data_IF_109388160398
#
_entry.id   IF_109388160398
#
_cell.length_a   1.000
_cell.length_b   1.000
_cell.length_c   1.000
_cell.angle_alpha   90.00
_cell.angle_beta   90.00
_cell.angle_gamma   90.00
#
_symmetry.space_group_name_H-M   'P 1'
#
loop_
_entity.id
_entity.type
_entity.pdbx_description
1 polymer ?
#
# COMPACT_ATOMS: atom_id res chain seq x y z
N UNK A 1 -9.28 -40.19 -6.61
CA UNK A 1 -8.73 -39.97 -5.69
C UNK A 1 -8.10 -39.06 -5.61
N UNK A 2 -8.57 -37.51 -4.53
CA UNK A 2 -7.99 -36.54 -4.54
C UNK A 2 -6.65 -36.68 -3.94
N UNK A 3 -5.84 -36.46 -4.68
CA UNK A 3 -4.33 -35.92 -4.18
C UNK A 3 -4.20 -34.84 -3.33
N UNK A 4 -3.95 -35.26 -1.62
CA UNK A 4 -3.96 -34.08 -1.29
C UNK A 4 -2.58 -33.63 -1.14
N UNK A 5 -2.08 -32.88 -2.29
CA UNK A 5 -0.87 -31.54 -2.48
C UNK A 5 -0.60 -30.90 -1.74
N UNK A 6 0.02 -31.11 -0.62
CA UNK A 6 0.43 -30.66 0.39
C UNK A 6 1.03 -28.43 0.00
N UNK A 7 0.02 -28.11 0.36
CA UNK A 7 0.88 -26.72 0.14
C UNK A 7 1.99 -26.02 0.53
N UNK A 8 3.16 -25.66 0.10
CA UNK A 8 4.27 -25.63 0.30
C UNK A 8 4.44 -23.89 0.32
N UNK A 9 3.79 -23.36 -0.65
CA UNK A 9 3.97 -21.78 -0.43
C UNK A 9 2.54 -21.03 -0.49
N UNK A 10 2.68 -19.82 0.17
CA UNK A 10 1.36 -18.94 -0.02
C UNK A 10 2.32 -17.58 -0.53
N UNK A 11 1.20 -16.82 -1.72
CA UNK A 11 1.82 -15.75 -2.04
C UNK A 11 0.24 -14.64 -1.88
N UNK A 12 0.78 -13.29 -1.01
CA UNK A 12 0.05 -12.85 -0.30
C UNK A 12 0.09 -11.54 -1.12
N UNK A 13 -1.13 -10.65 -1.50
CA UNK A 13 -1.02 -9.64 -1.85
C UNK A 13 -0.57 -8.30 -0.60
N UNK A 14 -0.54 -7.14 -0.71
CA UNK A 14 -0.07 -6.21 0.12
C UNK A 14 -1.11 -5.62 0.89
N UNK A 15 -1.60 -4.69 0.30
CA UNK A 15 -2.52 -3.54 0.48
C UNK A 15 -4.11 -3.74 0.43
N UNK A 16 -4.47 -3.92 1.31
CA UNK A 16 -6.11 -4.43 1.89
C UNK A 16 -6.40 -5.57 1.92
N UNK A 17 -4.69 -6.60 1.89
CA UNK A 17 -4.85 -7.99 2.51
C UNK A 17 -4.20 -8.06 3.50
N UNK A 18 -3.15 -7.33 3.43
CA UNK A 18 -1.77 -7.60 5.09
C UNK A 18 -2.21 -6.08 5.97
N UNK A 19 -2.63 -4.93 5.31
CA UNK A 19 -2.87 -3.98 5.87
C UNK A 19 -4.30 -2.80 5.30
N UNK A 20 -4.98 -2.48 5.94
CA UNK A 20 -5.60 -1.40 5.45
C UNK A 20 -5.43 -0.13 4.70
N UNK A 21 -4.72 -0.52 3.94
CA UNK A 21 -4.28 0.64 2.70
C UNK A 21 -5.59 2.03 2.34
N UNK A 22 -6.54 1.35 2.36
CA UNK A 22 -7.71 2.55 1.99
C UNK A 22 -8.10 3.48 3.60
N UNK A 23 -8.30 2.88 4.62
CA UNK A 23 -8.40 3.41 5.80
C UNK A 23 -7.39 4.55 6.51
N UNK A 24 -5.99 3.78 5.96
CA UNK A 24 -5.28 4.58 6.23
C UNK A 24 -4.62 5.87 5.15
N UNK A 25 -5.13 5.73 3.97
CA UNK A 25 -4.84 6.81 3.04
C UNK A 25 -5.97 7.87 3.34
N UNK A 26 -7.68 7.34 3.41
CA UNK A 26 -8.77 7.87 4.13
C UNK A 26 -7.91 8.98 5.04
N UNK A 27 -7.48 8.39 6.35
CA UNK A 27 -7.47 8.91 7.75
C UNK A 27 -6.09 10.28 7.32
N UNK A 28 -4.85 9.90 6.31
CA UNK A 28 -4.12 10.72 5.77
C UNK A 28 -4.42 12.01 5.08
N UNK A 29 -5.28 11.74 4.28
CA UNK A 29 -6.12 13.08 3.31
C UNK A 29 -6.91 13.69 3.99
N UNK A 30 -7.86 13.06 5.10
CA UNK A 30 -8.16 14.18 6.01
C UNK A 30 -7.37 14.69 7.22
N UNK A 31 -6.71 14.36 7.45
CA UNK A 31 -5.25 15.05 8.31
C UNK A 31 -4.34 15.98 7.62
N UNK A 32 -4.13 15.60 6.12
CA UNK A 32 -3.80 16.87 5.41
C UNK A 32 -5.04 18.04 5.13
N UNK A 33 -5.91 17.84 4.68
CA UNK A 33 -6.70 18.99 4.66
C UNK A 33 -6.95 20.06 6.04
N UNK A 34 -6.95 19.36 6.90
CA UNK A 34 -7.23 19.70 8.40
C UNK A 34 -5.84 20.86 8.88
N UNK A 35 -4.81 20.42 8.12
CA UNK A 35 -3.65 20.80 8.38
C UNK A 35 -3.02 22.39 7.09
N UNK A 36 -4.09 21.95 6.51
CA UNK A 36 -4.15 23.31 5.64
C UNK A 36 -4.53 24.31 5.70
N UNK A 37 -5.86 24.29 6.43
CA UNK A 37 -7.17 24.47 6.89
C UNK A 37 -6.29 25.76 8.25
N UNK A 38 -5.72 24.76 9.16
CA UNK A 38 -5.19 25.25 10.34
C UNK A 38 -4.19 26.33 10.00
N UNK A 39 -3.31 26.20 8.96
CA UNK A 39 -2.53 27.15 7.87
C UNK A 39 -3.05 27.66 7.51
N UNK A 40 -4.46 28.40 7.44
CA UNK A 40 -5.23 29.42 6.77
C UNK A 40 -5.82 29.32 5.99
N UNK A 41 -5.69 28.34 5.03
CA UNK A 41 -6.51 28.11 3.74
C UNK A 41 -7.85 27.48 4.13
N UNK A 42 -8.69 28.71 3.25
CA UNK A 42 -10.37 28.88 3.35
C UNK A 42 -10.61 27.49 2.29
N UNK A 43 -11.19 26.59 2.97
CA UNK A 43 -12.07 25.25 2.51
C UNK A 43 -12.74 24.64 2.84
N UNK A 44 -13.91 24.16 1.95
CA UNK A 44 -14.67 23.25 2.87
C UNK A 44 -13.91 21.64 2.65
N UNK A 45 -14.18 20.77 4.26
CA UNK A 45 -13.36 20.14 4.19
C UNK A 45 -13.82 18.35 3.63
N UNK A 46 -15.18 18.36 3.23
CA UNK A 46 -15.99 17.73 2.71
C UNK A 46 -15.71 17.47 1.24
N UNK A 47 -15.91 18.98 0.28
CA UNK A 47 -15.21 19.14 -1.24
C UNK A 47 -13.75 19.06 -1.42
N UNK A 48 -12.82 19.35 -0.48
CA UNK A 48 -11.67 18.88 -1.07
C UNK A 48 -11.45 17.56 -0.59
N UNK A 49 -11.76 16.70 0.31
CA UNK A 49 -11.62 14.95 -0.04
C UNK A 49 -12.05 14.69 -0.86
N UNK A 50 -13.25 15.30 -1.71
CA UNK A 50 -13.75 14.59 -2.93
C UNK A 50 -12.85 14.65 -4.06
N UNK A 51 -12.48 16.27 -4.10
CA UNK A 51 -11.44 16.63 -4.94
C UNK A 51 -10.04 15.67 -5.01
N UNK A 52 -9.35 16.01 -3.88
CA UNK A 52 -8.68 15.11 -3.80
C UNK A 52 -7.95 13.32 -3.68
N UNK A 53 -9.50 12.76 -3.41
CA UNK A 53 -9.58 11.67 -4.30
C UNK A 53 -10.27 11.33 -5.71
N UNK A 54 -10.71 12.37 -6.02
CA UNK A 54 -10.47 12.46 -7.79
C UNK A 54 -9.29 12.55 -8.39
N UNK A 55 -8.12 13.57 -7.74
CA UNK A 55 -6.95 13.36 -8.26
C UNK A 55 -6.13 11.50 -7.93
N UNK A 56 -6.68 11.17 -6.94
CA UNK A 56 -5.89 10.22 -6.83
C UNK A 56 -6.18 8.86 -7.55
N UNK A 57 -7.80 9.19 -8.05
CA UNK A 57 -8.27 8.29 -8.79
C UNK A 57 -7.78 8.52 -10.66
N UNK A 58 -7.72 9.69 -10.29
CA UNK A 58 -7.24 10.17 -11.52
C UNK A 58 -5.43 9.22 -12.04
N UNK A 59 -4.89 9.91 -11.08
CA UNK A 59 -2.67 9.99 -11.34
C UNK A 59 -2.56 8.66 -10.34
N UNK A 60 -3.42 7.91 -9.80
CA UNK A 60 -2.67 7.05 -9.14
C UNK A 60 -2.77 6.94 -7.71
N UNK A 61 -3.02 6.49 -6.81
CA UNK A 61 -2.70 6.41 -4.98
C UNK A 61 -1.45 6.18 -4.58
N UNK A 62 -0.67 6.50 -5.61
CA UNK A 62 0.95 6.67 -4.84
C UNK A 62 1.24 7.80 -5.87
N UNK A 63 0.55 8.67 -6.23
CA UNK A 63 0.82 9.97 -6.94
C UNK A 63 1.35 11.06 -5.77
N UNK A 64 3.05 11.45 -6.06
CA UNK A 64 3.45 12.47 -4.64
C UNK A 64 2.95 13.75 -5.10
N UNK A 65 2.35 14.26 -6.23
CA UNK A 65 2.03 15.99 -6.55
C UNK A 65 0.59 15.88 -6.32
N UNK A 66 -0.14 15.27 -5.72
CA UNK A 66 -1.60 15.44 -5.29
C UNK A 66 -1.71 16.32 -4.35
N UNK A 67 -1.22 16.90 -3.64
CA UNK A 67 -1.30 18.41 -3.29
C UNK A 67 -1.04 19.50 -3.76
N UNK A 68 -0.07 19.59 -4.51
CA UNK A 68 0.09 20.47 -5.53
C UNK A 68 -0.66 20.89 -6.53
N UNK A 69 -1.06 19.91 -7.39
CA UNK A 69 -2.62 19.58 -8.44
C UNK A 69 -3.86 20.34 -7.41
N UNK A 70 -4.02 19.56 -6.19
CA UNK A 70 -5.05 20.13 -5.48
C UNK A 70 -4.96 21.90 -5.44
N UNK A 71 -3.86 22.51 -4.54
CA UNK A 71 -3.59 23.95 -4.46
C UNK A 71 -4.16 24.49 -5.66
N UNK A 72 -3.34 24.01 -6.55
CA UNK A 72 -3.40 24.86 -8.14
C UNK A 72 -5.05 24.76 -8.85
N UNK A 73 -5.76 23.97 -8.68
CA UNK A 73 -7.19 23.89 -9.03
C UNK A 73 -8.32 24.66 -7.73
N UNK A 74 -7.56 24.75 -6.58
CA UNK A 74 -8.35 25.20 -5.46
C UNK A 74 -8.04 26.83 -5.62
N UNK A 75 -6.70 27.16 -5.08
CA UNK A 75 -6.50 29.18 -5.36
C UNK A 75 -5.65 29.28 -6.58
N UNK A 76 -5.16 28.39 -7.79
CA UNK A 76 -4.79 29.00 -9.35
C UNK A 76 -3.14 29.23 -8.71
N UNK A 77 -2.75 28.36 -7.99
CA UNK A 77 -1.16 28.18 -7.72
C UNK A 77 -0.74 27.30 -6.33
N UNK A 78 0.92 27.08 -6.24
CA UNK A 78 0.82 26.32 -5.12
C UNK A 78 1.57 27.06 -4.49
N UNK A 79 0.82 27.62 -2.97
CA UNK A 79 1.57 28.07 -1.67
C UNK A 79 2.16 26.99 -0.79
N UNK A 80 3.82 27.43 -0.77
CA UNK A 80 4.22 26.22 -0.05
C UNK A 80 4.01 26.01 1.49
N UNK A 81 3.46 27.19 2.11
CA UNK A 81 2.84 26.63 3.25
C UNK A 81 1.83 25.93 3.55
N UNK A 82 0.76 26.04 2.79
CA UNK A 82 -0.01 25.11 2.66
C UNK A 82 0.31 23.71 2.36
N UNK A 83 1.11 23.67 1.18
CA UNK A 83 1.50 22.56 0.87
C UNK A 83 2.51 21.48 1.82
N UNK A 84 3.03 22.74 2.50
CA UNK A 84 4.53 21.70 3.92
C UNK A 84 3.33 21.27 5.06
N UNK A 85 2.10 22.64 5.51
CA UNK A 85 1.38 22.07 6.37
C UNK A 85 0.16 20.57 5.92
N UNK A 86 0.04 20.43 4.46
CA UNK A 86 -0.74 19.19 4.44
C UNK A 86 0.48 18.11 4.12
N UNK A 87 1.53 18.38 3.82
CA UNK A 87 2.50 17.48 3.98
C UNK A 87 2.87 16.45 4.91
N UNK A 88 3.06 17.43 6.05
CA UNK A 88 3.76 17.02 7.41
C UNK A 88 2.33 16.44 8.13
N UNK A 89 1.24 17.19 7.99
CA UNK A 89 -0.21 16.41 8.39
C UNK A 89 -0.86 14.76 7.90
N UNK A 90 -0.70 14.97 6.62
CA UNK A 90 -0.80 13.53 5.78
C UNK A 90 0.72 12.51 6.59
N UNK A 91 1.55 12.72 6.23
CA UNK A 91 3.02 12.16 7.20
C UNK A 91 2.55 11.24 7.83
N UNK A 92 2.61 11.73 8.79
CA UNK A 92 2.49 11.85 10.64
C UNK A 92 0.84 10.92 10.99
N UNK A 93 -0.40 11.17 9.70
CA UNK A 93 -1.51 10.69 9.85
C UNK A 93 -1.12 9.35 9.18
N UNK A 94 -0.52 9.10 8.22
CA UNK A 94 -0.10 8.24 7.39
C UNK A 94 0.88 6.88 8.33
N UNK A 95 1.78 7.72 8.98
CA UNK A 95 2.49 6.28 9.85
C UNK A 95 1.66 6.18 11.01
N UNK A 96 0.76 6.75 11.56
CA UNK A 96 0.00 5.95 12.86
C UNK A 96 -0.90 5.33 12.74
N UNK A 97 -1.51 5.53 10.91
CA UNK A 97 -2.25 4.60 10.77
C UNK A 97 -1.81 3.45 10.20
N UNK A 98 -0.90 3.02 9.64
CA UNK A 98 -0.10 2.08 8.82
C UNK A 98 0.12 1.30 9.88
N UNK A 99 -1.02 -0.05 9.60
CA UNK A 99 -1.55 -1.02 10.96
C UNK A 99 -1.72 -2.15 10.02
N UNK A 100 -0.84 -3.47 10.39
CA UNK A 100 -1.59 -4.58 9.70
C UNK A 100 -3.12 -5.26 9.89
N UNK A 101 -3.83 -6.04 9.54
CA UNK A 101 -4.99 -6.35 9.98
C UNK A 101 -5.18 -7.17 11.20
N UNK A 102 -6.23 -7.13 11.77
CA UNK A 102 -6.21 -8.49 12.78
C UNK A 102 -5.43 -9.80 12.56
N UNK A 103 -4.45 -10.15 13.47
CA UNK A 103 -4.40 -11.98 13.47
C UNK A 103 -3.08 -12.02 12.10
N UNK A 104 -3.01 -10.58 11.43
CA UNK A 104 -1.80 -11.05 10.32
C UNK A 104 -0.20 -11.58 10.79
N UNK A 105 -0.10 -11.25 11.67
CA UNK A 105 1.13 -11.79 12.58
C UNK A 105 1.02 -13.12 12.77
N UNK A 106 -0.08 -13.36 13.54
CA UNK A 106 -0.37 -14.88 14.11
C UNK A 106 -0.27 -15.64 12.77
N UNK A 107 -0.71 -15.59 11.77
CA UNK A 107 -1.13 -16.48 10.50
C UNK A 107 0.39 -16.29 9.96
N UNK A 108 1.21 -15.70 9.84
CA UNK A 108 2.67 -15.73 9.10
C UNK A 108 3.19 -16.48 10.09
N UNK A 109 2.93 -15.86 11.37
CA UNK A 109 3.83 -16.95 12.05
C UNK A 109 3.50 -18.45 12.04
N UNK A 110 2.21 -18.68 11.86
CA UNK A 110 1.63 -20.55 12.18
C UNK A 110 2.17 -20.77 10.62
N UNK A 111 2.15 -20.12 9.47
CA UNK A 111 2.66 -20.25 8.32
C UNK A 111 3.95 -20.54 8.45
N UNK A 112 4.62 -19.90 8.73
CA UNK A 112 6.35 -20.45 8.96
C UNK A 112 7.01 -21.32 9.74
N UNK A 113 5.87 -21.44 10.85
CA UNK A 113 6.06 -22.77 11.91
C UNK A 113 5.75 -24.19 11.18
N UNK A 114 4.98 -24.17 9.98
CA UNK A 114 4.10 -25.03 9.08
C UNK A 114 5.46 -25.35 7.84
N UNK A 115 6.91 -24.53 7.78
CA UNK A 115 7.77 -24.76 7.16
C UNK A 115 7.28 -23.95 5.36
N UNK A 116 6.12 -23.35 5.35
CA UNK A 116 5.84 -23.30 3.80
C UNK A 116 6.27 -21.53 3.92
N UNK A 117 6.24 -21.67 2.64
CA UNK A 117 7.17 -20.55 2.10
C UNK A 117 6.56 -19.33 1.99
N UNK A 118 6.69 -17.99 2.21
CA UNK A 118 5.76 -16.73 2.20
C UNK A 118 6.14 -15.75 1.00
N UNK A 119 5.73 -14.87 0.33
CA UNK A 119 5.95 -14.33 -0.96
C UNK A 119 4.72 -12.90 -0.56
N UNK A 120 5.12 -12.03 -1.28
CA UNK A 120 4.38 -10.79 -1.70
C UNK A 120 4.30 -10.60 -3.14
N UNK A 121 3.36 -10.43 -3.46
CA UNK A 121 2.79 -9.03 -4.56
C UNK A 121 2.30 -8.47 -4.64
N UNK A 122 2.82 -7.30 -5.44
CA UNK A 122 2.23 -5.96 -5.01
C UNK A 122 2.11 -5.05 -6.05
N UNK A 123 1.29 -4.26 -6.64
CA UNK A 123 0.83 -3.70 -7.18
C UNK A 123 1.22 -1.85 -7.34
N UNK A 124 2.34 -1.77 -5.99
CA UNK A 124 2.81 -0.87 -5.36
C UNK A 124 4.02 -0.60 -5.85
N UNK A 125 5.06 0.36 -6.50
CA UNK A 125 6.13 0.37 -6.58
C UNK A 125 6.71 0.01 -5.64
N UNK A 126 8.15 -0.59 -5.62
CA UNK A 126 9.13 -0.94 -5.17
C UNK A 126 9.44 0.08 -4.14
N UNK A 127 9.67 1.23 -3.70
CA UNK A 127 9.83 1.57 -2.67
C UNK A 127 8.84 2.11 -1.59
N UNK A 128 7.52 1.92 -1.92
CA UNK A 128 6.67 1.98 -1.25
C UNK A 128 5.73 0.68 -0.39
N UNK A 129 6.30 -0.47 -1.43
CA UNK A 129 6.01 -1.49 -0.75
C UNK A 129 6.43 -1.63 0.44
N UNK A 130 8.18 -1.42 0.23
CA UNK A 130 9.17 -2.00 0.85
C UNK A 130 9.31 -1.24 2.50
N UNK A 131 8.60 0.15 2.16
CA UNK A 131 8.34 1.20 3.49
C UNK A 131 6.86 0.47 4.33
N UNK A 132 6.24 0.10 3.50
CA UNK A 132 5.04 -0.86 4.53
C UNK A 132 5.51 -2.06 4.95
N UNK A 133 6.07 -2.97 4.37
CA UNK A 133 6.68 -3.87 5.06
C UNK A 133 7.69 -3.60 6.17
N UNK A 134 8.60 -2.83 6.38
CA UNK A 134 8.72 -2.46 7.47
C UNK A 134 8.21 -2.15 8.45
N UNK A 135 7.56 -0.70 8.42
CA UNK A 135 6.76 -0.34 9.08
C UNK A 135 5.93 -1.47 10.03
N UNK A 136 5.52 -2.13 9.26
CA UNK A 136 4.55 -3.56 9.78
C UNK A 136 5.77 -4.60 10.58
N UNK A 137 6.98 -4.46 10.43
CA UNK A 137 8.00 -5.58 10.80
C UNK A 137 7.79 -6.86 10.20
N UNK A 138 7.52 -6.41 9.03
CA UNK A 138 7.10 -7.76 8.46
C UNK A 138 8.01 -8.69 7.49
N UNK A 139 8.79 -7.80 7.47
CA UNK A 139 10.24 -8.23 6.01
C UNK A 139 10.57 -9.76 6.81
N UNK A 140 10.63 -10.02 7.86
CA UNK A 140 11.44 -11.49 7.77
C UNK A 140 10.31 -12.23 7.69
N UNK A 141 9.22 -12.14 7.81
CA UNK A 141 8.16 -13.66 7.21
C UNK A 141 8.49 -14.00 6.06
N UNK A 142 8.84 -12.94 4.96
CA UNK A 142 8.83 -13.07 3.02
C UNK A 142 9.97 -13.70 2.99
N UNK A 143 10.17 -14.86 1.90
CA UNK A 143 10.99 -15.32 1.42
C UNK A 143 11.23 -14.55 -0.19
N UNK A 144 10.24 -14.02 -0.84
CA UNK A 144 10.34 -13.02 -1.60
C UNK A 144 9.27 -12.15 -1.91
N UNK A 145 9.70 -10.81 -1.94
CA UNK A 145 8.73 -9.27 -2.15
C UNK A 145 8.81 -9.44 -3.82
N UNK A 146 7.59 -9.22 -4.38
CA UNK A 146 7.70 -8.69 -6.17
C UNK A 146 6.85 -7.72 -6.25
N UNK A 147 7.46 -6.66 -6.36
CA UNK A 147 6.31 -5.24 -6.50
C UNK A 147 6.01 -4.97 -8.18
N UNK A 148 5.52 -3.56 -8.67
CA UNK A 148 5.30 -3.33 -9.97
C UNK A 148 6.30 -2.97 -10.48
N UNK A 149 7.53 -2.37 -9.85
CA UNK A 149 9.07 -2.40 -10.65
C UNK A 149 9.59 -3.61 -10.85
N UNK A 150 9.57 -4.65 -10.34
CA UNK A 150 10.46 -6.24 -10.60
C UNK A 150 9.47 -6.40 -11.70
N UNK A 151 8.32 -6.80 -12.12
CA UNK A 151 7.44 -7.08 -12.89
C UNK A 151 7.26 -6.20 -14.21
N UNK A 152 7.04 -4.99 -14.21
CA UNK A 152 6.36 -4.30 -14.68
C UNK A 152 5.16 -4.00 -15.25
N UNK A 153 4.20 -5.00 -14.36
CA UNK A 153 3.13 -5.18 -15.19
C UNK A 153 2.24 -6.12 -13.68
N UNK A 154 0.99 -5.30 -13.76
CA UNK A 154 -0.19 -5.19 -12.92
C UNK A 154 -0.71 -6.12 -12.49
N UNK A 155 -1.60 -6.83 -11.82
CA UNK A 155 -2.50 -7.58 -11.46
C UNK A 155 -3.26 -7.50 -11.97
N UNK A 156 -4.48 -8.33 -13.03
CA UNK A 156 -4.07 -9.34 -12.65
C UNK A 156 -3.23 -10.49 -14.08
N UNK A 157 -2.30 -9.69 -14.54
CA UNK A 157 -1.15 -10.43 -15.25
C UNK A 157 -0.71 -11.57 -14.30
N UNK A 158 0.31 -12.62 -15.18
CA UNK A 158 0.85 -14.06 -14.25
C UNK A 158 1.82 -13.72 -13.94
N UNK A 159 2.72 -12.71 -14.65
CA UNK A 159 3.94 -12.45 -14.62
C UNK A 159 4.46 -12.05 -13.09
N UNK A 160 3.50 -11.12 -12.48
CA UNK A 160 4.39 -10.74 -11.38
C UNK A 160 4.23 -12.39 -10.17
N UNK A 161 3.12 -13.42 -10.57
CA UNK A 161 3.07 -14.37 -9.78
C UNK A 161 4.01 -15.49 -10.40
N UNK A 162 4.00 -15.81 -11.18
CA UNK A 162 5.70 -16.58 -12.00
C UNK A 162 6.67 -16.24 -11.27
N UNK A 163 7.46 -14.80 -11.13
CA UNK A 163 8.09 -14.49 -10.46
C UNK A 163 8.09 -14.56 -9.04
N UNK A 164 7.07 -14.55 -8.32
CA UNK A 164 7.10 -14.76 -6.66
C UNK A 164 7.37 -16.60 -7.04
N UNK A 165 6.79 -17.66 -7.67
CA UNK A 165 6.31 -18.70 -7.85
C UNK A 165 8.46 -19.11 -8.02
N UNK A 166 9.06 -18.72 -9.34
CA UNK A 166 10.24 -18.55 -9.80
C UNK A 166 11.29 -18.50 -7.69
N UNK A 167 11.25 -17.77 -7.77
CA UNK A 167 12.12 -16.98 -6.30
C UNK A 167 11.86 -17.86 -5.45
N UNK A 168 10.61 -18.54 -4.87
CA UNK A 168 10.19 -19.70 -4.16
C UNK A 168 10.53 -20.69 -4.13
N UNK A 169 11.06 -21.07 -5.50
CA UNK A 169 11.55 -22.47 -6.21
C UNK A 169 9.99 -23.55 -5.89
N UNK A 170 8.89 -22.76 -6.43
CA UNK A 170 8.03 -23.79 -6.24
C UNK A 170 7.21 -23.91 -7.19
N UNK A 171 6.47 -24.47 -7.84
CA UNK A 171 5.06 -24.76 -9.07
C UNK A 171 3.89 -24.21 -8.62
N UNK A 172 2.66 -23.70 -9.54
CA UNK A 172 1.88 -23.14 -8.98
C UNK A 172 0.97 -24.23 -8.20
N UNK A 173 1.08 -25.32 -8.33
CA UNK A 173 -0.19 -26.41 -8.67
C UNK A 173 0.44 -26.53 -6.66
N UNK A 174 1.52 -26.08 -5.95
CA UNK A 174 1.98 -26.39 -4.03
C UNK A 174 1.53 -24.67 -4.11
N UNK A 175 1.10 -24.19 -4.19
CA UNK A 175 1.27 -22.60 -3.85
C UNK A 175 -0.51 -22.20 -3.75
N UNK A 176 -0.94 -21.35 -2.75
CA UNK A 176 -1.86 -20.52 -2.52
C UNK A 176 -1.81 -18.99 -2.80
N UNK A 177 -2.90 -18.80 -3.49
CA UNK A 177 -3.35 -16.73 -3.69
C UNK A 177 -4.36 -16.45 -3.10
#
# INVERSE_FOLDING_TARGET
>A
MNKNIPIKGVIFDLDNTLLDFMKMKEVAVKSAIKGMIEAGLDIDEKESYKDIVSIYEKFGWENQKVFDVFLNKTIGYVDNKFLAAGIVAYRRAREANLLAYPNVNRTLVGLTKLGIKLAVVSDAPSREAWMRIYYLNLYHFFDAVITFDDSGERKPSSKPFEMALNKLKLEAEDSLI
#
